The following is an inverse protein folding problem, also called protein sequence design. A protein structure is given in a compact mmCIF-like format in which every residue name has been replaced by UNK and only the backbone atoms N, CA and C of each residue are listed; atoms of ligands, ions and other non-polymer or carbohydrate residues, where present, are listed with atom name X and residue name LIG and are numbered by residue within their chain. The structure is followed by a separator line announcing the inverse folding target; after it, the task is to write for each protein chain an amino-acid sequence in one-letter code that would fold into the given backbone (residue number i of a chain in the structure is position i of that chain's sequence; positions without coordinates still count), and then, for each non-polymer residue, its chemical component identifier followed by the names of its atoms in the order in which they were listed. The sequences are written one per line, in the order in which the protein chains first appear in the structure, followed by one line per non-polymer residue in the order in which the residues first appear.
data_IF_517185911328
#
_entry.id   IF_517185911328
#
_cell.length_a   1.000
_cell.length_b   1.000
_cell.length_c   1.000
_cell.angle_alpha   90.00
_cell.angle_beta   90.00
_cell.angle_gamma   90.00
#
_symmetry.space_group_name_H-M   'P 1'
#
loop_
_entity.id
_entity.type
_entity.pdbx_description
1 polymer ?
#
# COMPACT_ATOMS: atom_id res chain seq x y z
N UNK A 1 12.20 0.21 15.41
CA UNK A 1 12.77 0.83 13.85
C UNK A 1 12.71 -0.02 12.63
N UNK A 2 11.76 0.07 11.63
CA UNK A 2 12.30 -0.47 10.41
C UNK A 2 12.34 0.72 9.51
N UNK A 3 13.71 1.25 9.21
CA UNK A 3 14.05 2.50 8.75
C UNK A 3 14.00 1.25 7.45
N UNK A 4 13.69 0.47 6.43
CA UNK A 4 13.83 -0.38 5.30
C UNK A 4 12.59 0.07 4.53
N UNK A 5 12.95 0.36 2.67
CA UNK A 5 12.33 -0.17 1.78
C UNK A 5 11.90 -1.58 1.79
N UNK A 6 10.33 -2.15 2.01
CA UNK A 6 10.82 -3.82 1.60
C UNK A 6 9.25 -3.84 1.12
N UNK A 7 9.37 -5.13 0.03
CA UNK A 7 8.17 -5.50 -0.75
C UNK A 7 7.95 -6.77 -0.14
N UNK A 8 6.81 -6.85 0.29
CA UNK A 8 5.97 -7.82 1.07
C UNK A 8 4.95 -8.77 -0.29
N UNK A 9 4.95 -9.73 -0.46
CA UNK A 9 4.55 -10.09 -1.07
C UNK A 9 3.77 -11.09 -0.35
N UNK A 10 2.08 -11.15 -0.12
CA UNK A 10 1.85 -12.58 1.36
C UNK A 10 0.65 -12.41 0.24
N UNK A 11 0.84 -14.01 -0.50
CA UNK A 11 0.01 -15.00 -0.75
C UNK A 11 -1.07 -16.33 0.56
N UNK A 12 -1.73 -15.34 1.02
CA UNK A 12 -2.63 -15.93 2.28
C UNK A 12 -3.52 -16.62 1.83
N UNK A 13 -3.74 -17.76 1.66
CA UNK A 13 -4.44 -18.63 1.38
C UNK A 13 -5.55 -19.29 2.42
N UNK A 14 -6.21 -19.29 3.26
CA UNK A 14 -7.43 -19.42 4.15
C UNK A 14 -7.43 -18.60 5.31
N UNK A 15 -8.81 -18.14 5.63
CA UNK A 15 -9.28 -17.11 6.88
C UNK A 15 -8.46 -16.57 7.90
N UNK A 16 -6.95 -16.19 7.57
CA UNK A 16 -6.06 -15.84 8.11
C UNK A 16 -5.63 -13.75 8.39
N UNK A 17 -6.01 -13.39 9.36
CA UNK A 17 -5.98 -11.48 9.47
C UNK A 17 -4.54 -11.14 9.45
N UNK A 18 -4.05 -10.32 8.65
CA UNK A 18 -3.08 -9.54 8.39
C UNK A 18 -3.01 -8.52 9.97
N UNK A 19 -1.44 -8.28 10.29
CA UNK A 19 -1.20 -7.21 11.10
C UNK A 19 0.23 -6.85 10.49
N UNK A 20 0.47 -5.39 9.80
CA UNK A 20 1.39 -5.03 9.08
C UNK A 20 2.00 -3.41 10.29
N UNK A 21 2.85 -3.45 10.48
CA UNK A 21 3.20 -2.09 10.96
C UNK A 21 4.68 -1.39 10.37
N UNK A 22 4.47 -0.21 10.10
CA UNK A 22 5.81 0.06 9.33
C UNK A 22 6.28 1.79 10.30
N UNK A 23 7.46 1.56 10.33
CA UNK A 23 7.92 2.99 11.43
C UNK A 23 9.23 3.54 11.22
N UNK A 24 9.00 4.73 10.29
CA UNK A 24 10.37 5.35 10.40
C UNK A 24 10.34 6.03 8.82
N UNK A 25 10.95 5.56 7.68
CA UNK A 25 11.13 5.92 6.47
C UNK A 25 11.19 4.58 5.77
N UNK A 26 9.78 4.85 4.63
CA UNK A 26 9.64 3.28 3.74
C UNK A 26 8.66 3.32 3.12
N UNK A 27 8.90 2.12 2.46
CA UNK A 27 7.85 1.95 1.47
C UNK A 27 7.79 0.75 1.56
N UNK A 28 5.83 0.06 1.66
CA UNK A 28 6.07 -1.17 1.72
C UNK A 28 4.58 -1.50 0.47
N UNK A 29 4.47 -2.37 -0.76
CA UNK A 29 3.71 -2.91 -1.33
C UNK A 29 3.36 -4.22 -0.92
N UNK A 30 1.95 -4.64 -0.50
CA UNK A 30 1.11 -5.52 -0.54
C UNK A 30 0.44 -6.31 -1.43
N UNK A 31 0.49 -7.28 -2.32
CA UNK A 31 -0.29 -7.80 -3.57
C UNK A 31 -0.55 -9.27 -3.17
N UNK A 32 -1.62 -9.94 -3.22
CA UNK A 32 -2.33 -11.38 -3.21
C UNK A 32 -3.58 -11.06 -2.53
N UNK A 33 -4.16 -12.08 -1.69
CA UNK A 33 -5.64 -11.98 -1.50
C UNK A 33 -5.42 -12.15 0.39
N UNK A 34 -6.24 -11.41 1.10
CA UNK A 34 -6.76 -12.00 2.53
C UNK A 34 -8.10 -11.88 2.52
N UNK A 35 -8.54 -13.25 3.13
CA UNK A 35 -9.42 -14.05 3.53
C UNK A 35 -10.57 -13.14 4.49
N UNK A 36 -9.16 -12.61 5.79
CA UNK A 36 -9.58 -12.10 6.83
C UNK A 36 -9.42 -10.92 7.25
N UNK A 37 -9.46 -10.10 8.01
CA UNK A 37 -9.13 -8.60 8.58
C UNK A 37 -7.78 -8.38 8.21
N UNK A 38 -7.63 -6.80 7.98
CA UNK A 38 -6.03 -6.26 8.17
C UNK A 38 -6.30 -5.56 9.52
N UNK A 39 -5.02 -5.02 9.62
CA UNK A 39 -4.51 -3.80 10.25
C UNK A 39 -2.80 -3.69 10.02
N UNK A 40 -3.40 -2.21 9.37
CA UNK A 40 -2.34 -1.92 8.77
C UNK A 40 -2.36 -0.59 9.57
N UNK A 41 -0.96 -0.29 9.83
CA UNK A 41 -0.53 1.08 10.99
C UNK A 41 1.11 1.50 10.20
N UNK A 42 0.92 2.94 9.95
CA UNK A 42 2.24 3.16 9.39
C UNK A 42 2.71 4.55 10.00
N UNK A 43 3.73 4.67 10.71
CA UNK A 43 4.31 5.55 11.67
C UNK A 43 5.49 6.30 10.99
N UNK A 44 5.21 7.75 10.85
CA UNK A 44 6.33 8.54 9.88
C UNK A 44 6.12 8.97 8.63
N UNK A 45 7.18 8.86 7.80
CA UNK A 45 7.54 9.49 6.70
C UNK A 45 7.70 8.59 5.69
N UNK A 46 6.36 7.02 5.95
CA UNK A 46 6.21 5.99 4.96
C UNK A 46 5.51 6.06 4.24
N UNK A 47 5.30 5.30 3.11
CA UNK A 47 4.27 4.76 2.03
C UNK A 47 3.84 3.15 2.16
N UNK A 48 2.85 3.07 2.56
CA UNK A 48 1.76 1.76 2.47
C UNK A 48 0.77 1.24 1.45
N UNK A 49 1.27 0.58 0.45
CA UNK A 49 0.16 0.03 -0.84
C UNK A 49 -0.51 -1.67 -0.46
N UNK A 50 -1.60 -1.07 -0.11
CA UNK A 50 -2.39 -2.26 0.10
C UNK A 50 -3.75 -2.69 -0.61
N UNK A 51 -3.76 -2.01 -2.30
CA UNK A 51 -4.85 -2.20 -3.12
C UNK A 51 -4.55 -3.40 -4.09
N UNK A 52 -4.11 -4.16 -4.12
CA UNK A 52 -4.13 -4.84 -4.52
C UNK A 52 -3.55 -6.42 -3.97
N UNK A 53 -4.16 -5.63 -2.57
CA UNK A 53 -4.30 -6.69 -1.74
C UNK A 53 -5.50 -6.64 -0.79
N UNK A 54 -7.17 -7.12 -1.67
CA UNK A 54 -8.27 -7.08 -0.93
C UNK A 54 -8.33 -7.45 0.22
N UNK A 55 -8.84 -7.45 1.74
CA UNK A 55 -9.39 -7.48 2.91
C UNK A 55 -10.34 -7.54 3.25
N UNK A 56 -10.95 -8.52 4.11
CA UNK A 56 -12.66 -8.47 4.40
C UNK A 56 -13.02 -6.66 5.09
N UNK A 57 -12.37 -6.72 6.24
CA UNK A 57 -12.14 -5.30 6.74
C UNK A 57 -11.18 -4.81 7.23
N UNK A 58 -10.89 -3.33 6.77
CA UNK A 58 -9.14 -3.04 7.11
C UNK A 58 -9.52 -1.93 8.24
N UNK A 59 -8.51 -1.92 9.21
CA UNK A 59 -8.28 -0.67 9.76
C UNK A 59 -6.55 -0.19 9.69
N UNK A 60 -6.91 0.68 8.94
CA UNK A 60 -6.01 1.75 8.33
C UNK A 60 -5.43 2.48 9.36
N UNK A 61 -4.19 3.15 9.83
CA UNK A 61 -4.05 4.30 10.62
C UNK A 61 -2.55 4.71 10.46
N UNK A 62 -2.33 6.01 10.19
CA UNK A 62 -1.28 6.62 9.65
C UNK A 62 -1.14 7.78 10.80
N UNK A 63 0.14 7.54 11.52
CA UNK A 63 0.49 8.76 11.67
C UNK A 63 1.84 9.28 11.74
N UNK A 64 1.95 11.19 11.38
CA UNK A 64 2.88 11.66 10.82
C UNK A 64 2.55 12.08 9.66
N UNK A 65 3.24 11.65 8.86
CA UNK A 65 3.22 12.61 7.26
C UNK A 65 3.13 11.32 6.26
N UNK A 66 2.81 10.24 6.57
CA UNK A 66 2.98 9.29 5.76
C UNK A 66 1.29 8.82 4.54
N UNK A 67 1.65 7.92 3.63
CA UNK A 67 0.89 7.74 2.77
C UNK A 67 0.08 6.27 2.88
N UNK A 68 -1.38 6.11 2.89
CA UNK A 68 -1.66 4.53 3.31
C UNK A 68 -2.44 4.32 1.83
N UNK A 69 -2.76 3.51 0.84
CA UNK A 69 -3.47 2.71 0.12
C UNK A 69 -3.89 1.67 0.45
N UNK A 70 -5.58 1.22 0.72
CA UNK A 70 -6.08 0.42 1.06
C UNK A 70 -6.94 -0.20 0.80
N UNK A 71 -7.59 -1.52 0.27
CA UNK A 71 -8.72 -2.15 -0.06
C UNK A 71 -9.84 -3.08 0.57
N UNK A 72 -10.71 -2.13 1.48
CA UNK A 72 -11.19 -2.93 2.26
C UNK A 72 -12.76 -3.60 1.73
N UNK A 73 -13.08 -4.72 1.36
CA UNK A 73 -14.36 -5.44 0.51
C UNK A 73 -15.69 -5.39 1.17
N UNK A 74 -15.34 -5.24 2.50
CA UNK A 74 -16.54 -5.25 3.29
C UNK A 74 -16.73 -4.22 4.25
N UNK A 75 -15.14 -3.09 4.50
CA UNK A 75 -15.41 -2.01 5.39
C UNK A 75 -14.01 -1.47 5.44
N UNK A 76 -13.78 -0.33 5.54
CA UNK A 76 -13.00 0.46 6.26
C UNK A 76 -12.97 0.99 7.21
N UNK A 77 -11.82 1.18 8.22
CA UNK A 77 -11.90 2.03 9.30
C UNK A 77 -10.52 2.36 9.11
N UNK A 78 -10.43 3.78 8.92
CA UNK A 78 -9.63 4.93 8.29
C UNK A 78 -9.12 6.33 9.78
N UNK A 79 -8.03 6.05 10.44
CA UNK A 79 -7.49 6.71 11.21
C UNK A 79 -6.27 7.66 10.81
N UNK A 80 -6.16 9.16 11.06
CA UNK A 80 -5.07 10.12 10.59
C UNK A 80 -4.58 10.84 11.51
N UNK A 81 -3.61 10.67 12.02
CA UNK A 81 -2.65 11.77 12.80
C UNK A 81 -1.77 12.17 12.22
N UNK A 82 -1.99 13.53 12.39
CA UNK A 82 -1.03 14.22 11.56
C UNK A 82 -1.09 14.93 10.47
N UNK A 83 -0.06 15.01 9.44
CA UNK A 83 -0.70 15.40 7.84
C UNK A 83 -0.55 14.34 6.89
N UNK A 84 -0.25 13.29 7.06
CA UNK A 84 -0.26 11.82 6.56
C UNK A 84 -2.00 11.67 5.46
N UNK A 85 -2.10 10.74 4.70
CA UNK A 85 -3.19 10.86 3.91
C UNK A 85 -3.33 9.07 3.92
N UNK A 86 -4.71 8.84 3.90
CA UNK A 86 -5.26 7.32 3.57
C UNK A 86 -6.07 7.52 2.41
N UNK A 87 -6.07 6.38 1.07
CA UNK A 87 -6.83 6.65 0.25
C UNK A 87 -7.59 4.94 0.20
N UNK A 88 -8.58 4.96 0.19
CA UNK A 88 -9.23 3.84 0.29
C UNK A 88 -10.34 3.60 -0.42
N UNK A 89 -10.28 2.01 -0.64
CA UNK A 89 -11.42 1.35 -1.71
C UNK A 89 -12.36 0.42 -0.78
N UNK A 90 -13.20 0.14 -1.36
CA UNK A 90 -14.62 0.26 -0.74
C UNK A 90 -15.10 0.76 0.21
N UNK A 91 -16.25 0.27 0.95
CA UNK A 91 -17.30 1.12 1.63
C UNK A 91 -16.32 1.31 2.85
N UNK A 92 -16.41 2.57 3.43
CA UNK A 92 -16.00 3.45 4.79
C UNK A 92 -16.81 3.60 5.74
N UNK A 93 -16.41 2.53 6.86
CA UNK A 93 -16.88 2.08 7.90
C UNK A 93 -16.94 3.51 9.25
N UNK A 94 -16.14 3.97 9.10
CA UNK A 94 -15.52 5.18 10.22
C UNK A 94 -14.22 5.69 9.65
N UNK A 95 -14.07 7.10 10.00
CA UNK A 95 -12.69 8.06 9.85
C UNK A 95 -12.69 8.88 11.25
N UNK A 96 -11.28 9.18 11.29
CA UNK A 96 -11.03 9.86 12.38
C UNK A 96 -9.54 11.01 11.92
N UNK A 97 -9.65 11.91 11.73
CA UNK A 97 -8.58 12.51 11.33
C UNK A 97 -8.19 13.67 12.52
N UNK A 98 -7.14 13.71 12.91
CA UNK A 98 -6.20 14.19 14.08
C UNK A 98 -5.23 15.34 13.63
N UNK A 99 -5.05 16.26 12.72
CA UNK A 99 -4.46 17.29 12.41
C UNK A 99 -4.53 18.01 11.02
N UNK A 100 -3.75 17.89 9.54
CA UNK A 100 -4.46 18.28 8.54
C UNK A 100 -4.41 17.30 7.82
N UNK A 101 -3.91 16.25 7.68
CA UNK A 101 -4.21 14.60 6.90
C UNK A 101 -5.47 14.85 6.19
N UNK A 102 -5.22 14.16 5.14
CA UNK A 102 -7.02 13.58 4.90
C UNK A 102 -7.20 11.95 4.39
N UNK A 103 -8.27 12.00 4.18
CA UNK A 103 -8.79 10.26 4.34
C UNK A 103 -9.65 10.72 2.85
N UNK A 104 -9.12 9.92 1.55
CA UNK A 104 -10.06 9.94 0.55
C UNK A 104 -10.24 7.98 0.01
N UNK A 105 -11.87 8.23 -0.96
CA UNK A 105 -11.39 6.92 -1.87
C UNK A 105 -10.27 6.78 -2.98
N UNK A 106 -9.98 5.85 -3.16
CA UNK A 106 -9.03 6.08 -4.04
C UNK A 106 -9.76 5.91 -5.86
N UNK A 107 -9.06 6.57 -6.15
CA UNK A 107 -9.64 6.35 -7.61
C UNK A 107 -8.61 6.17 -8.56
N UNK A 108 -8.44 4.76 -8.93
CA UNK A 108 -7.42 4.22 -9.72
C UNK A 108 -7.90 5.04 -11.01
N UNK A 109 -6.84 5.97 -11.21
CA UNK A 109 -6.75 6.25 -12.58
C UNK A 109 -6.58 5.25 -13.78
N UNK A 110 -6.99 4.24 -14.51
CA UNK A 110 -6.38 3.72 -15.47
C UNK A 110 -5.53 4.27 -16.12
N UNK A 111 -4.50 4.07 -16.00
CA UNK A 111 -3.48 4.04 -16.99
C UNK A 111 -3.91 4.03 -18.22
N UNK A 112 -4.39 5.36 -18.95
CA UNK A 112 -3.86 5.49 -20.33
C UNK A 112 -2.62 5.91 -20.14
N UNK A 113 -2.28 4.73 -21.21
CA UNK A 113 -0.62 4.25 -21.69
C UNK A 113 -0.26 5.23 -22.70
N UNK A 114 0.51 6.34 -22.37
CA UNK A 114 0.79 7.19 -23.09
C UNK A 114 2.34 7.67 -23.25
N UNK A 115 3.19 6.90 -23.47
CA UNK A 115 4.40 7.06 -23.50
C UNK A 115 4.77 8.25 -24.72
N UNK A 116 5.91 9.71 -24.32
CA UNK A 116 7.30 9.51 -25.29
C UNK A 116 7.97 9.19 -24.35
N UNK A 117 9.06 9.04 -25.01
CA UNK A 117 10.10 8.71 -24.58
C UNK A 117 11.72 9.71 -24.48
N UNK A 118 12.33 9.44 -23.37
CA UNK A 118 13.60 9.90 -23.43
C UNK A 118 14.69 10.70 -22.37
N UNK A 119 15.04 10.23 -21.08
CA UNK A 119 16.44 10.10 -21.34
C UNK A 119 17.39 9.46 -19.89
N UNK A 120 18.75 8.52 -20.27
CA UNK A 120 19.44 8.04 -19.34
C UNK A 120 19.57 7.94 -17.99
N UNK A 121 19.31 6.44 -17.87
CA UNK A 121 20.36 5.84 -17.26
C UNK A 121 20.00 3.97 -18.05
N UNK A 122 20.84 3.85 -17.95
CA UNK A 122 20.80 2.23 -18.74
C UNK A 122 20.97 1.22 -18.07
N UNK A 123 20.11 -0.04 -17.87
CA UNK A 123 20.36 -1.56 -17.52
C UNK A 123 19.30 -2.39 -17.73
N UNK A 124 19.84 -3.37 -18.58
CA UNK A 124 19.18 -4.26 -20.00
C UNK A 124 18.39 -5.53 -18.96
N UNK A 125 17.40 -5.17 -19.13
CA UNK A 125 16.56 -6.20 -19.04
C UNK A 125 16.03 -7.29 -20.14
N UNK A 126 16.48 -8.68 -20.38
CA UNK A 126 16.54 -9.46 -21.45
C UNK A 126 14.97 -10.34 -20.58
N UNK A 127 13.95 -10.26 -21.78
CA UNK A 127 12.61 -11.25 -21.17
C UNK A 127 12.59 -12.62 -21.69
N UNK A 128 12.45 -13.64 -20.81
CA UNK A 128 12.47 -14.47 -21.21
C UNK A 128 10.71 -15.05 -21.64
N UNK A 129 10.28 -16.02 -21.79
CA UNK A 129 8.95 -16.44 -22.70
C UNK A 129 8.07 -16.90 -21.24
N UNK A 130 7.98 -17.14 -20.01
CA UNK A 130 7.69 -17.72 -18.58
C UNK A 130 7.63 -17.02 -17.62
N UNK A 131 7.09 -15.96 -17.64
CA UNK A 131 6.16 -14.88 -16.80
C UNK A 131 7.03 -15.28 -15.35
N UNK A 132 8.20 -15.05 -15.06
CA UNK A 132 8.51 -14.70 -14.09
C UNK A 132 9.68 -13.14 -14.13
N UNK A 133 8.72 -12.17 -13.97
CA UNK A 133 9.82 -10.87 -13.35
C UNK A 133 10.19 -10.81 -12.32
N UNK A 134 11.56 -11.27 -12.31
CA UNK A 134 12.32 -10.78 -10.81
C UNK A 134 13.44 -9.44 -11.23
N UNK A 135 12.96 -8.84 -10.34
CA UNK A 135 13.50 -7.58 -10.23
C UNK A 135 14.48 -7.49 -8.87
N UNK A 136 15.55 -7.21 -8.88
CA UNK A 136 17.10 -6.96 -8.53
C UNK A 136 16.93 -5.33 -8.25
N UNK A 137 16.91 -5.12 -6.95
CA UNK A 137 17.38 -3.52 -6.48
C UNK A 137 18.81 -3.46 -6.28
N UNK A 138 19.59 -3.30 -7.06
CA UNK A 138 21.24 -2.74 -6.59
C UNK A 138 21.31 -1.74 -4.98
N UNK A 139 21.87 -2.11 -4.50
CA UNK A 139 22.26 -1.25 -3.62
C UNK A 139 22.46 0.13 -3.17
#
# INVERSE_FOLDING_TARGET
AHSGAGIAILELQHGSNINVAISGTGELSLSGRVQGNGRLSVSGAAYLDAIECPMNIVNAEVAGSGLASVYGLKGVNATVSGVGNICYRGPLLSQVISGLGSIRECIIAEETSTEPQHSSSQSDKIMDRNQRLIVILAT
#
